data_IF_486685979941
#
_entry.id   IF_486685979941
#
_cell.length_a   1.000
_cell.length_b   1.000
_cell.length_c   1.000
_cell.angle_alpha   90.00
_cell.angle_beta   90.00
_cell.angle_gamma   90.00
#
_symmetry.space_group_name_H-M   'P 1'
#
loop_
_entity.id
_entity.type
_entity.pdbx_description
1 polymer ?
#
# COMPACT_ATOMS: atom_id res chain seq x y z
N UNK A 1 -42.52 -16.34 -3.17
CA UNK A 1 -42.71 -15.44 -3.41
C UNK A 1 -42.12 -14.55 -2.75
N UNK A 2 -41.96 -14.68 -1.46
CA UNK A 2 -40.55 -14.19 -0.83
C UNK A 2 -39.22 -13.86 -1.52
N UNK A 3 -39.11 -15.14 -1.82
CA UNK A 3 -37.72 -16.07 -2.44
C UNK A 3 -37.29 -15.32 -3.87
N UNK A 4 -38.71 -14.84 -4.32
CA UNK A 4 -38.41 -14.27 -5.40
C UNK A 4 -37.92 -12.80 -5.38
N UNK A 5 -38.29 -12.23 -4.43
CA UNK A 5 -38.30 -10.60 -4.18
C UNK A 5 -36.67 -10.75 -3.61
N UNK A 6 -35.99 -11.71 -2.98
CA UNK A 6 -35.22 -11.30 -2.35
C UNK A 6 -33.92 -11.61 -3.20
N UNK A 7 -34.06 -13.08 -4.06
CA UNK A 7 -33.58 -12.91 -5.29
C UNK A 7 -33.51 -11.80 -6.50
N UNK A 8 -34.76 -11.14 -6.31
CA UNK A 8 -34.67 -9.83 -7.44
C UNK A 8 -34.08 -8.19 -6.74
N UNK A 9 -33.73 -8.27 -5.45
CA UNK A 9 -33.14 -7.59 -4.90
C UNK A 9 -31.56 -7.55 -4.81
N UNK A 10 -30.81 -8.51 -4.70
CA UNK A 10 -29.96 -8.94 -4.93
C UNK A 10 -29.14 -8.59 -6.44
N UNK A 11 -30.48 -9.46 -7.04
CA UNK A 11 -30.14 -8.80 -8.89
C UNK A 11 -30.12 -7.57 -9.43
N UNK A 12 -30.75 -6.65 -8.64
CA UNK A 12 -30.92 -5.97 -8.79
C UNK A 12 -29.70 -4.75 -8.24
N UNK A 13 -29.05 -4.92 -6.90
CA UNK A 13 -27.85 -4.35 -6.05
C UNK A 13 -26.71 -4.63 -7.18
N UNK A 14 -26.57 -5.67 -7.66
CA UNK A 14 -25.73 -6.72 -8.84
C UNK A 14 -25.32 -5.76 -9.75
N UNK A 15 -26.61 -5.38 -10.16
CA UNK A 15 -26.62 -4.69 -11.32
C UNK A 15 -26.08 -3.45 -11.14
N UNK A 16 -26.70 -2.77 -10.21
CA UNK A 16 -26.13 -1.41 -9.86
C UNK A 16 -24.53 -1.32 -9.37
N UNK A 17 -23.94 -2.44 -8.58
CA UNK A 17 -22.99 -2.20 -8.47
C UNK A 17 -21.73 -2.73 -9.76
N UNK A 18 -22.40 -3.04 -10.20
CA UNK A 18 -21.42 -3.16 -11.60
C UNK A 18 -21.74 -2.37 -12.51
N UNK A 19 -22.46 -1.54 -12.66
CA UNK A 19 -22.46 -0.13 -13.30
C UNK A 19 -21.65 0.82 -12.36
N UNK A 20 -21.86 0.68 -10.94
CA UNK A 20 -20.89 1.44 -9.94
C UNK A 20 -19.07 1.74 -10.55
N UNK A 21 -19.59 0.53 -10.38
CA UNK A 21 -17.96 0.03 -10.98
C UNK A 21 -17.24 0.40 -12.17
N UNK A 22 -18.07 -0.01 -12.60
CA UNK A 22 -17.81 0.07 -14.55
C UNK A 22 -17.75 1.78 -14.32
N UNK A 23 -18.25 2.50 -14.33
CA UNK A 23 -18.06 3.97 -13.75
C UNK A 23 -16.85 4.38 -13.13
N UNK A 24 -16.88 3.85 -11.62
CA UNK A 24 -15.55 4.16 -11.38
C UNK A 24 -14.07 3.92 -11.90
N UNK A 25 -14.22 2.70 -12.84
CA UNK A 25 -13.09 2.38 -13.54
C UNK A 25 -12.88 3.13 -14.77
N UNK A 26 -13.93 3.98 -15.48
CA UNK A 26 -13.80 4.50 -16.65
C UNK A 26 -13.11 6.27 -16.44
N UNK A 27 -14.22 6.35 -15.04
CA UNK A 27 -13.33 7.68 -14.96
C UNK A 27 -11.69 7.75 -14.39
N UNK A 28 -11.33 8.79 -14.60
CA UNK A 28 -9.56 9.03 -15.00
C UNK A 28 -9.39 8.88 -13.76
N UNK A 29 -8.34 7.77 -12.82
CA UNK A 29 -7.75 7.17 -11.81
C UNK A 29 -7.48 8.78 -10.79
N UNK A 30 -6.75 9.48 -12.02
CA UNK A 30 -6.73 11.03 -11.02
C UNK A 30 -7.39 11.80 -10.35
N UNK A 31 -9.26 11.60 -10.37
CA UNK A 31 -10.01 12.28 -10.14
C UNK A 31 -10.63 11.57 -8.31
N UNK A 32 -10.27 10.29 -8.86
CA UNK A 32 -10.70 9.96 -6.85
C UNK A 32 -9.43 10.00 -6.01
N UNK A 33 -9.79 10.40 -4.96
CA UNK A 33 -8.62 10.91 -3.44
C UNK A 33 -7.93 9.10 -3.33
N UNK A 34 -6.61 9.83 -4.01
CA UNK A 34 -5.54 8.74 -3.28
C UNK A 34 -5.92 8.34 -1.74
N UNK A 35 -5.41 6.92 -2.00
CA UNK A 35 -5.68 6.55 -0.34
C UNK A 35 -4.26 7.42 0.22
N UNK A 36 -5.20 7.70 1.26
CA UNK A 36 -4.36 8.30 2.60
C UNK A 36 -3.74 6.76 3.42
N UNK A 37 -2.15 7.45 3.68
CA UNK A 37 -1.19 6.51 4.03
C UNK A 37 -0.69 7.01 5.45
N UNK A 38 -0.83 7.99 5.71
CA UNK A 38 -0.44 8.96 6.93
C UNK A 38 -0.58 7.38 8.14
N UNK A 39 0.53 7.53 8.81
CA UNK A 39 0.28 6.68 10.08
C UNK A 39 -0.15 5.31 10.12
N UNK A 40 0.29 4.64 8.82
CA UNK A 40 0.10 3.31 8.10
C UNK A 40 0.72 2.46 7.89
N UNK A 41 1.21 1.18 7.95
CA UNK A 41 2.60 0.39 7.94
C UNK A 41 2.43 0.20 6.40
N UNK A 42 3.58 0.27 6.01
CA UNK A 42 3.91 -0.41 4.64
C UNK A 42 5.06 -0.92 4.36
N UNK A 43 5.11 -2.38 3.82
CA UNK A 43 6.17 -3.12 3.67
C UNK A 43 6.50 -2.76 2.05
N UNK A 44 7.71 -2.61 2.15
CA UNK A 44 8.36 -2.36 0.71
C UNK A 44 9.55 -3.84 0.45
N UNK A 45 9.34 -4.79 -0.42
CA UNK A 45 9.96 -5.31 -0.80
C UNK A 45 11.18 -4.86 -1.93
N UNK A 46 12.15 -5.49 -2.23
CA UNK A 46 13.49 -4.95 -2.66
C UNK A 46 13.82 -3.55 -2.35
N UNK A 47 13.78 -3.54 -0.82
CA UNK A 47 14.36 -1.66 -0.43
C UNK A 47 15.57 -1.27 -0.61
N UNK A 48 16.45 -2.01 -0.83
CA UNK A 48 17.61 -2.08 -0.78
C UNK A 48 18.09 -1.29 -1.96
N UNK A 49 17.63 -1.00 -2.81
CA UNK A 49 18.26 -0.64 -3.90
C UNK A 49 16.96 0.15 -4.88
N UNK A 50 17.08 0.82 -6.15
CA UNK A 50 16.18 0.94 -7.04
C UNK A 50 14.98 1.60 -6.85
N UNK A 51 13.64 1.26 -7.18
CA UNK A 51 12.34 1.63 -7.44
C UNK A 51 12.09 1.27 -6.00
N UNK A 52 12.32 0.30 -4.78
CA UNK A 52 12.42 -0.09 -3.77
C UNK A 52 12.61 0.50 -2.74
N UNK A 53 13.52 1.41 -2.67
CA UNK A 53 14.44 2.61 -2.16
C UNK A 53 13.63 3.96 -2.42
N UNK A 54 13.28 4.64 -3.74
CA UNK A 54 12.74 5.32 -4.12
C UNK A 54 10.91 5.52 -3.69
N UNK A 55 10.38 4.16 -3.18
CA UNK A 55 9.67 4.09 -3.15
C UNK A 55 9.30 4.39 -1.48
N UNK A 56 10.06 3.97 -0.66
CA UNK A 56 10.63 3.93 0.69
C UNK A 56 10.28 5.90 1.06
N UNK A 57 11.43 6.57 0.56
CA UNK A 57 11.00 7.97 0.53
C UNK A 57 9.85 8.49 0.32
N UNK A 58 9.16 8.03 -0.91
CA UNK A 58 8.03 8.65 -0.90
C UNK A 58 6.56 8.41 0.14
N UNK A 59 6.60 6.87 0.23
CA UNK A 59 5.92 6.92 1.16
C UNK A 59 6.47 7.59 2.72
N UNK A 60 7.21 7.37 3.09
CA UNK A 60 8.28 7.99 4.58
C UNK A 60 7.95 9.28 4.45
N UNK A 61 7.96 10.58 3.45
CA UNK A 61 7.31 11.63 3.25
C UNK A 61 5.79 11.75 3.34
N UNK A 62 4.85 10.74 2.97
CA UNK A 62 2.96 10.53 3.55
C UNK A 62 2.82 10.48 4.49
N UNK A 63 4.08 10.08 5.78
CA UNK A 63 4.05 10.26 7.05
C UNK A 63 3.82 8.35 7.05
N UNK A 64 4.13 7.61 6.44
CA UNK A 64 4.07 6.45 6.62
C UNK A 64 4.98 5.41 7.17
N UNK A 65 4.71 4.70 8.09
CA UNK A 65 5.63 3.52 8.69
C UNK A 65 5.89 2.73 8.07
N UNK A 66 7.32 2.71 8.03
CA UNK A 66 7.93 1.87 6.35
C UNK A 66 8.59 0.60 7.37
N UNK A 67 8.28 -0.46 6.60
CA UNK A 67 9.39 -1.36 6.97
C UNK A 67 10.00 -2.18 5.51
N UNK A 68 11.14 -2.53 5.88
CA UNK A 68 11.95 -2.50 4.97
C UNK A 68 12.40 -4.13 4.39
N UNK A 69 12.09 -4.47 3.48
CA UNK A 69 12.96 -5.81 3.42
C UNK A 69 13.12 -6.04 2.17
N UNK A 70 14.38 -6.77 2.30
CA UNK A 70 15.29 -6.91 1.04
C UNK A 70 16.05 -8.13 1.17
N UNK A 71 17.04 -8.54 0.65
CA UNK A 71 18.13 -10.01 0.85
C UNK A 71 19.29 -9.11 0.50
N UNK A 72 19.55 -7.72 0.21
CA UNK A 72 20.40 -7.28 0.17
C UNK A 72 21.02 -6.11 1.40
N UNK A 73 21.23 -6.99 2.70
CA UNK A 73 21.17 -5.66 3.92
C UNK A 73 21.62 -4.87 3.80
N UNK A 74 23.17 -4.90 3.13
CA UNK A 74 23.87 -3.34 3.00
C UNK A 74 22.96 -2.46 2.33
N UNK A 75 22.71 -2.63 1.28
CA UNK A 75 21.67 -1.87 0.50
C UNK A 75 20.41 -1.37 1.57
N UNK A 76 19.75 -2.15 2.08
CA UNK A 76 18.67 -2.15 2.95
C UNK A 76 18.78 -1.28 4.17
N UNK A 77 20.47 -0.97 5.16
CA UNK A 77 20.48 -0.20 5.84
C UNK A 77 21.00 0.76 5.46
N UNK A 78 21.74 1.14 4.06
CA UNK A 78 21.89 2.51 3.33
C UNK A 78 20.62 3.29 3.09
N UNK A 79 19.75 2.48 2.74
CA UNK A 79 18.23 2.88 2.59
C UNK A 79 17.67 3.45 3.74
N UNK A 80 17.58 2.40 4.67
CA UNK A 80 17.50 2.87 6.24
C UNK A 80 18.15 4.54 6.89
N UNK A 81 19.25 4.77 6.78
CA UNK A 81 20.14 5.57 7.30
C UNK A 81 19.45 6.57 6.10
N UNK A 82 19.16 6.84 4.88
CA UNK A 82 18.49 7.28 3.87
C UNK A 82 17.15 8.14 4.71
N UNK A 83 16.43 7.51 5.17
CA UNK A 83 15.15 7.31 5.80
C UNK A 83 15.49 8.46 6.97
N UNK A 84 15.94 7.80 7.84
CA UNK A 84 16.32 8.22 8.82
C UNK A 84 16.61 9.97 9.14
N UNK A 85 17.56 10.41 8.27
CA UNK A 85 18.09 11.48 7.59
C UNK A 85 17.04 12.47 7.59
N UNK A 86 16.13 11.70 6.56
CA UNK A 86 14.62 12.58 6.37
C UNK A 86 13.13 12.72 7.49
N UNK A 87 13.53 12.34 8.28
CA UNK A 87 12.67 12.56 9.80
C UNK A 87 11.76 11.68 9.44
N UNK A 88 11.66 10.06 9.16
CA UNK A 88 10.63 9.50 8.98
C UNK A 88 10.12 8.93 10.12
N UNK A 89 9.39 8.77 11.01
CA UNK A 89 9.25 8.54 12.20
C UNK A 89 9.39 7.26 12.99
N UNK A 90 8.83 6.04 12.37
CA UNK A 90 9.24 4.75 12.64
C UNK A 90 9.76 4.15 11.54
N UNK A 91 10.67 2.97 11.44
CA UNK A 91 11.16 2.11 10.35
C UNK A 91 11.46 1.24 11.24
N UNK A 92 11.16 -0.25 10.45
CA UNK A 92 11.92 -1.55 10.75
C UNK A 92 12.44 -1.79 9.52
N UNK A 93 13.57 -2.94 9.76
CA UNK A 93 14.54 -3.22 8.57
C UNK A 93 14.54 -4.60 9.25
N UNK A 94 13.86 -5.77 8.17
CA UNK A 94 13.56 -7.23 8.05
C UNK A 94 14.41 -7.92 6.87
N UNK A 95 15.65 -8.73 7.54
CA UNK A 95 16.39 -9.40 5.75
C UNK A 95 16.03 -10.67 6.20
N UNK A 96 16.47 -11.77 5.45
CA UNK A 96 16.27 -13.43 5.05
C UNK A 96 16.38 -14.22 6.18
N UNK A 97 18.01 -13.94 7.04
CA UNK A 97 18.64 -14.19 8.23
C UNK A 97 17.75 -13.77 9.49
N UNK A 98 17.12 -12.74 9.66
CA UNK A 98 16.50 -11.81 11.05
C UNK A 98 15.43 -12.15 11.39
N UNK A 99 14.96 -13.54 11.22
CA UNK A 99 13.45 -13.84 11.24
C UNK A 99 13.75 -14.56 12.68
N UNK A 100 13.91 -14.06 13.92
CA UNK A 100 13.93 -14.46 15.02
C UNK A 100 13.61 -13.35 16.21
N UNK A 101 12.42 -13.45 16.24
CA UNK A 101 11.32 -13.07 17.18
C UNK A 101 12.07 -14.16 18.55
#
# INVERSE_FOLDING_TARGET
>A
MEEYLESLFVTLKAILLLILSTIRNIFPTGWLPRKDVKGQTVLITGSGSGLGRLMSFEFGKLGARIVLWDINEDGNLETLRELESRGVEKMGVRGPENGKN
#
